data_IF_604883370052
#
_entry.id   IF_604883370052
#
_cell.length_a   1.000
_cell.length_b   1.000
_cell.length_c   1.000
_cell.angle_alpha   90.00
_cell.angle_beta   90.00
_cell.angle_gamma   90.00
#
_symmetry.space_group_name_H-M   'P 1'
#
loop_
_entity.id
_entity.type
_entity.pdbx_description
1 polymer ?
#
# COMPACT_ATOMS: atom_id res chain seq x y z
N UNK A 1 -22.52 -8.34 -14.79
CA UNK A 1 -22.11 -8.68 -14.00
C UNK A 1 -21.88 -9.74 -13.25
N UNK A 2 -20.55 -10.13 -12.84
CA UNK A 2 -20.49 -11.38 -11.81
C UNK A 2 -20.20 -10.93 -10.42
N UNK A 3 -21.37 -12.22 -9.54
CA UNK A 3 -21.55 -11.57 -8.37
C UNK A 3 -20.93 -13.15 -7.80
N UNK A 4 -21.03 -13.02 -6.42
CA UNK A 4 -20.80 -13.89 -4.87
C UNK A 4 -21.44 -14.89 -4.57
N UNK A 5 -21.77 -15.43 -4.48
CA UNK A 5 -22.88 -15.99 -2.75
C UNK A 5 -22.17 -16.59 -2.21
N UNK A 6 -22.86 -16.40 -0.87
CA UNK A 6 -22.59 -16.62 0.58
C UNK A 6 -21.19 -17.52 0.25
N UNK A 7 -21.22 -18.97 -0.32
CA UNK A 7 -20.65 -20.19 -0.17
C UNK A 7 -19.40 -19.45 -1.24
N UNK A 8 -19.32 -18.13 -2.39
CA UNK A 8 -17.44 -18.34 -2.40
C UNK A 8 -17.19 -17.64 -1.63
N UNK A 9 -17.83 -16.53 -0.52
CA UNK A 9 -17.03 -15.39 -0.04
C UNK A 9 -15.66 -16.24 0.64
N UNK A 10 -14.39 -15.28 0.76
CA UNK A 10 -13.49 -15.64 1.46
C UNK A 10 -12.48 -14.64 1.26
N UNK A 11 -11.40 -14.69 2.40
CA UNK A 11 -10.46 -13.22 2.22
C UNK A 11 -9.71 -13.09 1.20
N UNK A 12 -9.76 -11.85 0.84
CA UNK A 12 -9.65 -11.09 -0.63
C UNK A 12 -10.69 -10.63 -1.52
N UNK A 13 -11.55 -11.60 -1.43
CA UNK A 13 -12.75 -11.11 -2.74
C UNK A 13 -13.28 -9.67 -3.05
N UNK A 14 -12.88 -8.99 -3.82
CA UNK A 14 -13.16 -7.34 -4.01
C UNK A 14 -14.93 -7.52 -4.00
N UNK A 15 -15.70 -6.66 -3.79
CA UNK A 15 -17.22 -6.41 -3.91
C UNK A 15 -17.43 -5.47 -3.75
N UNK A 16 -19.23 -4.79 -4.48
CA UNK A 16 -19.85 -3.41 -4.75
C UNK A 16 -20.46 -4.12 -3.15
N UNK A 17 -20.35 -2.45 -2.07
CA UNK A 17 -21.75 -2.82 -1.03
C UNK A 17 -21.65 -1.30 -0.96
N UNK A 18 -22.93 -0.79 -1.20
CA UNK A 18 -23.53 0.28 -1.22
C UNK A 18 -23.09 1.01 -2.11
N UNK A 19 -22.65 0.58 -3.50
CA UNK A 19 -22.13 0.93 -4.54
C UNK A 19 -20.56 1.85 -4.32
N UNK A 20 -19.58 1.16 -3.55
CA UNK A 20 -18.36 1.45 -3.18
C UNK A 20 -17.69 0.01 -3.48
N UNK A 21 -16.52 -0.09 -3.76
CA UNK A 21 -15.84 -1.47 -3.80
C UNK A 21 -15.10 -1.54 -2.07
N UNK A 22 -14.81 -2.69 -2.08
CA UNK A 22 -14.95 -3.28 -0.66
C UNK A 22 -14.18 -4.80 -1.18
N UNK A 23 -12.81 -5.06 0.04
CA UNK A 23 -12.24 -6.35 0.35
C UNK A 23 -12.97 -7.31 1.64
N UNK A 24 -13.00 -7.97 1.69
CA UNK A 24 -13.28 -8.68 2.37
C UNK A 24 -12.16 -9.43 3.38
N UNK A 25 -11.89 -8.91 4.32
CA UNK A 25 -10.94 -9.33 5.31
C UNK A 25 -10.85 -10.73 5.95
N UNK A 26 -12.46 -10.88 6.20
CA UNK A 26 -12.73 -12.32 7.46
C UNK A 26 -14.06 -12.47 6.93
N UNK A 27 -14.17 -13.67 6.72
CA UNK A 27 -15.48 -14.64 6.61
C UNK A 27 -15.56 -15.62 7.47
N UNK A 28 -16.38 -15.57 8.50
CA UNK A 28 -17.08 -16.77 9.28
C UNK A 28 -17.98 -17.47 8.73
N UNK A 29 -18.18 -18.43 8.52
CA UNK A 29 -19.49 -19.07 7.97
C UNK A 29 -19.81 -19.69 9.77
N UNK A 30 -21.20 -19.34 10.01
CA UNK A 30 -21.95 -19.82 11.11
C UNK A 30 -23.04 -20.76 10.65
N UNK A 31 -23.14 -21.76 11.70
CA UNK A 31 -24.57 -22.81 11.32
C UNK A 31 -25.17 -22.94 12.68
N UNK A 32 -25.85 -22.41 12.97
CA UNK A 32 -26.59 -21.69 14.94
C UNK A 32 -27.45 -23.76 14.78
N UNK A 33 -27.57 -23.93 15.86
CA UNK A 33 -28.29 -25.21 16.25
C UNK A 33 -29.86 -24.69 15.84
N UNK A 34 -30.13 -23.99 16.18
CA UNK A 34 -31.51 -23.31 16.08
C UNK A 34 -32.13 -21.77 14.50
N UNK A 35 -32.04 -21.89 13.68
CA UNK A 35 -31.97 -20.66 12.41
C UNK A 35 -31.32 -20.82 11.50
N UNK A 36 -31.22 -19.95 10.97
CA UNK A 36 -30.69 -20.07 9.27
C UNK A 36 -29.34 -19.67 9.47
N UNK A 37 -28.19 -20.89 8.44
CA UNK A 37 -26.96 -20.43 7.86
C UNK A 37 -26.78 -18.95 8.13
N UNK A 38 -25.61 -18.71 8.50
CA UNK A 38 -25.49 -17.47 7.64
C UNK A 38 -23.86 -16.74 7.78
N UNK A 39 -23.27 -16.07 6.96
CA UNK A 39 -21.91 -15.58 7.30
C UNK A 39 -21.45 -14.34 7.56
N UNK A 40 -20.56 -14.25 8.30
CA UNK A 40 -20.07 -13.30 9.15
C UNK A 40 -18.82 -12.70 8.43
N UNK A 41 -18.93 -11.65 8.19
CA UNK A 41 -18.13 -11.13 7.33
C UNK A 41 -17.63 -9.57 7.42
N UNK A 42 -16.47 -9.62 7.62
CA UNK A 42 -15.41 -8.30 7.80
C UNK A 42 -14.70 -7.60 6.84
N UNK A 43 -15.42 -6.75 6.36
CA UNK A 43 -15.19 -5.80 4.96
C UNK A 43 -14.34 -4.68 5.49
N UNK A 44 -13.60 -4.19 4.05
CA UNK A 44 -12.78 -2.41 4.38
C UNK A 44 -13.25 -1.78 3.30
N UNK A 45 -13.92 -0.86 3.25
CA UNK A 45 -14.14 0.26 2.02
C UNK A 45 -12.81 0.29 1.48
N UNK A 46 -12.96 0.72 0.45
CA UNK A 46 -11.48 0.80 -0.71
C UNK A 46 -10.93 2.54 -0.94
N UNK A 47 -12.69 3.23 -0.97
CA UNK A 47 -12.54 4.52 -0.84
C UNK A 47 -12.18 5.24 0.10
N UNK A 48 -12.60 5.02 1.37
CA UNK A 48 -12.53 5.76 2.46
C UNK A 48 -11.55 4.72 4.13
N UNK A 49 -11.07 3.52 3.22
CA UNK A 49 -10.41 2.63 4.58
C UNK A 49 -11.50 2.07 5.61
N UNK A 50 -12.63 2.77 5.92
CA UNK A 50 -13.16 2.35 6.99
C UNK A 50 -13.69 0.94 7.24
N UNK A 51 -13.55 0.37 8.46
CA UNK A 51 -13.86 -1.39 8.38
C UNK A 51 -14.86 -1.60 8.64
N UNK A 52 -15.78 -2.30 8.94
CA UNK A 52 -16.68 -3.03 9.72
C UNK A 52 -17.67 -4.36 9.46
N UNK A 53 -18.08 -5.22 9.92
CA UNK A 53 -18.97 -6.38 10.12
C UNK A 53 -20.19 -6.35 9.55
N UNK A 54 -20.20 -7.03 8.92
CA UNK A 54 -21.86 -7.56 8.15
C UNK A 54 -22.24 -8.85 8.52
N UNK A 55 -23.59 -9.15 8.51
CA UNK A 55 -23.76 -10.80 8.56
C UNK A 55 -24.89 -11.27 7.24
N UNK A 56 -24.67 -11.85 6.29
CA UNK A 56 -25.16 -12.07 5.17
C UNK A 56 -25.88 -13.52 5.54
N UNK A 57 -27.13 -13.68 5.28
CA UNK A 57 -27.66 -15.06 5.55
C UNK A 57 -27.47 -15.97 4.00
N UNK A 58 -27.59 -17.01 4.29
CA UNK A 58 -27.62 -18.49 3.20
C UNK A 58 -28.37 -17.89 1.88
N UNK A 59 -28.05 -17.89 1.01
CA UNK A 59 -28.66 -17.24 -0.51
C UNK A 59 -28.61 -15.77 -0.87
N UNK A 60 -27.65 -14.93 -0.16
CA UNK A 60 -27.61 -13.51 -0.75
C UNK A 60 -26.51 -13.71 -1.30
N UNK A 61 -26.56 -12.73 -2.28
CA UNK A 61 -24.74 -12.28 -2.69
C UNK A 61 -24.34 -11.44 -2.91
N UNK A 62 -23.14 -10.90 -3.30
CA UNK A 62 -22.77 -9.33 -3.59
C UNK A 62 -22.38 -9.33 -5.08
N UNK A 63 -21.88 -8.28 -5.79
CA UNK A 63 -21.43 -7.86 -7.14
C UNK A 63 -19.99 -7.96 -6.90
N UNK A 64 -19.53 -8.47 -7.72
CA UNK A 64 -18.09 -8.02 -7.69
C UNK A 64 -17.86 -7.02 -8.33
N UNK A 65 -16.88 -6.70 -7.07
CA UNK A 65 -16.04 -5.01 -8.01
C UNK A 65 -14.77 -5.09 -9.00
N UNK A 66 -14.89 -3.90 -10.18
CA UNK A 66 -13.90 -4.59 -10.88
C UNK A 66 -12.11 -3.44 -10.58
N UNK A 67 -11.99 -4.46 -9.30
CA UNK A 67 -10.44 -3.59 -8.84
C UNK A 67 -9.49 -5.14 -8.95
N UNK A 68 -8.57 -4.68 -10.17
CA UNK A 68 -7.42 -5.40 -10.12
C UNK A 68 -6.15 -4.14 -9.47
N UNK A 69 -4.79 -5.14 -9.19
CA UNK A 69 -3.80 -4.66 -9.12
C UNK A 69 -2.73 -5.03 -9.97
N UNK A 70 -2.01 -3.87 -10.34
CA UNK A 70 -0.77 -4.15 -11.50
C UNK A 70 0.58 -3.42 -10.71
N UNK A 71 1.56 -3.77 -11.41
CA UNK A 71 2.86 -3.46 -10.93
C UNK A 71 3.23 -2.26 -11.87
N UNK A 72 3.21 -1.55 -12.03
CA UNK A 72 3.43 0.00 -13.00
C UNK A 72 4.86 0.25 -12.16
N UNK A 73 5.79 1.18 -13.03
CA UNK A 73 7.12 1.95 -13.04
C UNK A 73 6.59 3.43 -12.42
N UNK A 74 6.92 4.14 -11.67
CA UNK A 74 6.78 5.45 -11.31
C UNK A 74 7.63 6.20 -12.45
N UNK A 75 6.95 7.28 -13.15
CA UNK A 75 7.49 7.82 -14.23
C UNK A 75 7.86 9.51 -13.33
N UNK A 76 6.71 10.16 -13.68
CA UNK A 76 7.32 12.08 -13.12
C UNK A 76 5.89 12.20 -12.44
N UNK A 77 6.01 13.17 -11.71
CA UNK A 77 4.90 14.14 -11.57
C UNK A 77 4.88 15.53 -12.24
N UNK A 78 3.74 15.75 -12.18
CA UNK A 78 3.80 17.14 -12.98
C UNK A 78 2.80 17.67 -12.20
N UNK A 79 2.98 17.74 -10.68
CA UNK A 79 2.71 18.83 -9.51
C UNK A 79 0.87 18.34 -9.42
N UNK A 80 0.00 17.78 -10.03
CA UNK A 80 -1.08 17.62 -10.05
C UNK A 80 -1.41 15.87 -9.62
N UNK A 81 -0.69 15.28 -10.64
CA UNK A 81 -1.21 13.85 -11.12
C UNK A 81 0.28 13.55 -11.03
N UNK A 82 0.42 11.74 -10.69
CA UNK A 82 1.68 11.25 -10.68
C UNK A 82 1.40 10.14 -11.59
N UNK A 83 2.55 9.86 -12.50
CA UNK A 83 2.44 9.64 -13.95
C UNK A 83 2.89 7.46 -13.76
N UNK A 84 2.31 6.58 -13.62
CA UNK A 84 2.58 5.13 -14.28
C UNK A 84 2.42 4.76 -14.92
N UNK A 85 2.86 3.75 -15.39
CA UNK A 85 3.40 3.01 -16.82
C UNK A 85 3.26 1.49 -16.41
N UNK A 86 2.88 0.61 -17.03
CA UNK A 86 2.20 -0.69 -16.98
C UNK A 86 3.73 -1.33 -17.29
N UNK A 87 4.51 -2.41 -16.49
CA UNK A 87 5.74 -3.23 -17.18
C UNK A 87 5.49 -4.20 -17.58
N UNK A 88 3.84 -4.65 -18.61
CA UNK A 88 4.07 -5.51 -19.33
C UNK A 88 4.10 -5.58 -20.92
N UNK A 89 5.08 -4.58 -21.26
CA UNK A 89 5.49 -4.06 -22.50
C UNK A 89 4.49 -3.20 -23.19
N UNK A 90 3.14 -2.94 -23.15
CA UNK A 90 1.86 -1.98 -23.35
C UNK A 90 2.31 -0.69 -23.50
N UNK A 91 3.25 -0.22 -22.20
CA UNK A 91 3.84 1.18 -22.23
C UNK A 91 2.25 2.08 -21.81
N UNK A 92 1.51 1.31 -21.73
CA UNK A 92 0.23 1.96 -20.85
C UNK A 92 0.45 2.63 -19.87
N UNK A 93 0.02 4.28 -20.35
CA UNK A 93 0.00 5.42 -18.76
C UNK A 93 -0.83 5.59 -18.14
N UNK A 94 -1.00 5.52 -17.07
CA UNK A 94 -1.89 5.81 -16.10
C UNK A 94 -2.23 6.86 -14.75
N UNK A 95 -2.45 8.14 -14.68
CA UNK A 95 -1.86 9.36 -14.00
C UNK A 95 -2.86 9.29 -12.36
N UNK A 96 -2.28 9.19 -11.53
CA UNK A 96 -3.14 8.67 -10.30
C UNK A 96 -2.76 10.00 -9.37
N UNK A 97 -4.15 10.72 -8.80
CA UNK A 97 -4.13 11.68 -8.07
C UNK A 97 -3.55 11.95 -6.82
N UNK A 98 -3.63 12.71 -5.99
CA UNK A 98 -3.09 13.05 -4.69
C UNK A 98 -3.32 11.88 -3.65
N UNK A 99 -4.41 11.73 -3.93
CA UNK A 99 -5.05 10.88 -2.84
C UNK A 99 -4.60 9.56 -3.08
N UNK A 100 -5.11 9.01 -4.48
CA UNK A 100 -4.40 7.56 -4.71
C UNK A 100 -2.86 7.31 -4.44
N UNK A 101 -1.82 8.45 -4.37
CA UNK A 101 -0.27 8.30 -3.99
C UNK A 101 0.07 8.29 -2.56
N UNK A 102 -1.19 8.77 -1.78
CA UNK A 102 -1.06 9.60 -0.55
C UNK A 102 -0.30 8.90 0.39
N UNK A 103 -0.41 7.42 0.70
CA UNK A 103 0.89 6.06 1.32
C UNK A 103 1.86 6.06 0.50
N UNK A 104 2.35 6.24 -0.16
CA UNK A 104 3.46 6.23 -1.45
C UNK A 104 4.40 7.32 -1.59
N UNK A 105 3.64 8.64 -1.43
CA UNK A 105 4.24 9.93 -1.75
C UNK A 105 5.67 10.02 -1.31
N UNK A 106 5.80 9.84 0.41
CA UNK A 106 7.42 9.58 0.31
C UNK A 106 8.02 8.67 0.03
N UNK A 107 7.95 7.88 -0.42
CA UNK A 107 8.88 6.53 -1.28
C UNK A 107 8.95 6.44 -2.56
N UNK A 108 8.01 7.55 -3.42
CA UNK A 108 8.29 7.88 -4.37
C UNK A 108 9.91 7.67 -5.27
N UNK A 109 10.22 6.75 -6.16
CA UNK A 109 11.66 7.05 -6.99
C UNK A 109 11.12 6.86 -8.12
N UNK A 110 11.35 7.65 -9.19
CA UNK A 110 11.51 7.51 -10.60
C UNK A 110 12.01 6.23 -11.13
N UNK A 111 11.39 5.57 -12.14
CA UNK A 111 11.85 4.21 -12.83
C UNK A 111 11.82 3.04 -11.44
N UNK A 112 11.05 3.13 -10.07
CA UNK A 112 11.09 2.31 -9.44
C UNK A 112 9.82 1.66 -9.68
N UNK A 113 9.53 0.79 -9.32
CA UNK A 113 7.88 0.03 -9.63
C UNK A 113 7.10 -0.22 -8.15
N UNK A 114 5.86 0.28 -8.61
CA UNK A 114 4.57 0.07 -7.07
C UNK A 114 3.74 -0.95 -7.32
N UNK A 115 3.11 -1.09 -6.62
CA UNK A 115 1.40 -2.05 -6.86
C UNK A 115 0.30 -0.70 -6.90
N UNK A 116 0.17 -0.32 -8.44
CA UNK A 116 -1.47 0.53 -8.35
C UNK A 116 -2.61 -1.03 -8.46
N UNK A 117 -3.29 -0.78 -7.45
CA UNK A 117 -4.97 -1.02 -7.23
C UNK A 117 -5.40 0.41 -8.36
N UNK A 118 -5.97 -0.53 -9.38
CA UNK A 118 -7.14 0.01 -10.01
C UNK A 118 -8.61 -0.55 -10.06
N UNK A 119 -9.89 0.51 -10.01
CA UNK A 119 -10.66 0.39 -9.64
C UNK A 119 -11.26 0.80 -11.28
N UNK A 120 -12.27 0.20 -11.66
CA UNK A 120 -12.78 0.37 -13.07
C UNK A 120 -11.85 1.13 -14.10
N UNK A 121 -10.44 0.46 -14.29
CA UNK A 121 -9.69 1.38 -14.79
C UNK A 121 -8.74 2.75 -14.35
N UNK A 122 -9.43 3.06 -13.45
CA UNK A 122 -8.75 4.02 -12.82
C UNK A 122 -7.79 3.77 -11.55
N UNK A 123 -6.96 4.75 -11.09
CA UNK A 123 -5.54 4.60 -10.11
C UNK A 123 -7.01 5.12 -8.77
N UNK A 124 -6.83 3.78 -7.67
CA UNK A 124 -7.30 4.08 -6.65
C UNK A 124 -5.92 4.43 -5.84
N UNK A 125 -5.37 2.96 -5.15
CA UNK A 125 -4.26 3.60 -4.50
C UNK A 125 -2.73 2.98 -5.20
N UNK A 126 -2.14 3.70 -4.47
CA UNK A 126 -0.83 3.33 -5.06
C UNK A 126 -0.01 2.42 -4.02
N UNK A 127 0.42 1.10 -3.92
CA UNK A 127 1.32 1.00 -3.03
C UNK A 127 3.26 1.04 -2.85
N UNK A 128 3.82 0.99 -2.13
CA UNK A 128 5.30 1.04 -2.65
C UNK A 128 5.44 -0.46 -1.98
N UNK A 129 6.41 -0.90 -2.29
CA UNK A 129 6.85 -2.30 -1.71
C UNK A 129 7.49 -2.31 -0.69
N UNK A 130 7.71 -3.05 0.23
CA UNK A 130 7.85 -3.18 1.92
C UNK A 130 9.28 -2.42 2.49
N UNK A 131 10.17 -2.75 1.44
CA UNK A 131 11.35 -2.25 1.61
C UNK A 131 11.73 -1.31 0.57
N UNK A 132 12.50 -0.15 0.56
CA UNK A 132 13.50 0.43 0.04
C UNK A 132 14.06 0.88 -0.12
N UNK A 133 15.10 0.97 -0.94
CA UNK A 133 16.60 1.51 -0.87
C UNK A 133 16.81 3.28 -1.14
N UNK A 134 17.27 4.08 -0.24
CA UNK A 134 17.24 5.53 -0.77
C UNK A 134 18.37 6.13 -0.14
N UNK A 135 18.92 7.43 -0.75
CA UNK A 135 19.87 7.83 -0.08
C UNK A 135 19.48 8.86 0.73
N UNK A 136 21.01 8.91 1.87
CA UNK A 136 20.07 10.34 2.48
C UNK A 136 20.60 11.74 1.98
N UNK A 137 20.40 12.67 1.48
CA UNK A 137 20.77 14.13 1.51
C UNK A 137 20.59 15.10 2.02
N UNK A 138 20.26 14.56 3.49
CA UNK A 138 20.33 15.79 4.56
C UNK A 138 20.17 14.29 5.65
N UNK A 139 21.36 15.32 7.05
CA UNK A 139 21.30 15.04 8.42
C UNK A 139 22.47 15.49 8.70
N UNK A 140 22.43 15.61 10.50
CA UNK A 140 23.98 15.89 10.81
C UNK A 140 25.22 15.21 10.58
N UNK A 141 25.93 15.89 11.08
CA UNK A 141 27.57 14.89 11.25
C UNK A 141 27.99 13.61 12.00
N UNK A 142 28.09 12.63 11.23
CA UNK A 142 28.38 11.29 11.68
C UNK A 142 29.00 11.74 13.14
N UNK A 143 28.53 11.21 13.96
CA UNK A 143 29.56 10.94 15.49
C UNK A 143 30.06 9.68 15.52
N UNK A 144 31.54 9.67 15.93
CA UNK A 144 32.29 8.60 16.34
C UNK A 144 31.90 8.28 17.55
N UNK A 145 31.68 6.97 18.20
CA UNK A 145 31.63 6.67 19.65
C UNK A 145 30.04 6.92 20.76
N UNK A 146 29.20 7.56 19.90
CA UNK A 146 27.98 7.39 20.78
C UNK A 146 27.16 5.93 20.62
N UNK A 147 27.83 5.08 19.91
CA UNK A 147 26.93 3.72 19.73
C UNK A 147 26.58 2.92 20.99
N UNK A 148 27.08 3.45 21.93
CA UNK A 148 26.84 2.68 23.47
C UNK A 148 25.85 3.24 24.03
N UNK A 149 25.14 4.40 23.72
CA UNK A 149 23.56 4.89 24.25
C UNK A 149 22.87 5.05 23.15
N UNK A 150 22.78 4.45 22.18
CA UNK A 150 21.70 4.26 21.48
C UNK A 150 21.34 5.36 20.94
N UNK A 151 21.60 6.88 20.80
CA UNK A 151 21.12 7.44 20.02
C UNK A 151 20.25 7.55 18.89
N UNK A 152 19.58 8.36 18.32
CA UNK A 152 18.97 8.67 16.90
C UNK A 152 18.75 10.26 16.53
N UNK A 153 18.63 10.35 15.45
CA UNK A 153 18.87 11.56 14.48
C UNK A 153 18.09 11.74 13.61
N UNK A 154 17.39 12.26 12.86
CA UNK A 154 16.23 12.65 11.45
C UNK A 154 17.68 12.65 10.69
N UNK A 155 17.59 12.03 9.46
CA UNK A 155 18.11 11.92 8.41
C UNK A 155 16.68 12.29 7.46
N UNK A 156 17.17 12.87 6.29
CA UNK A 156 16.08 13.13 4.99
C UNK A 156 17.05 12.56 3.94
N UNK A 157 16.01 11.90 3.58
CA UNK A 157 16.26 10.53 1.94
C UNK A 157 16.14 11.33 0.43
N UNK A 158 16.28 11.24 -0.23
CA UNK A 158 16.17 11.36 -1.54
C UNK A 158 14.72 11.97 -2.03
N UNK A 159 13.56 11.13 -1.75
CA UNK A 159 12.13 11.15 -1.89
C UNK A 159 11.44 12.36 -1.19
N UNK A 160 12.42 12.83 0.16
CA UNK A 160 11.75 13.44 0.66
C UNK A 160 11.52 13.14 2.59
N UNK A 161 11.32 11.83 2.33
CA UNK A 161 11.35 11.39 3.80
C UNK A 161 11.91 11.07 4.97
N UNK A 162 11.96 11.67 5.78
CA UNK A 162 12.56 11.34 6.93
C UNK A 162 12.21 10.74 7.76
N UNK A 163 13.33 9.96 8.18
CA UNK A 163 13.71 8.96 9.47
C UNK A 163 14.57 9.03 10.31
N UNK A 164 14.17 8.44 11.35
CA UNK A 164 15.20 8.26 12.19
C UNK A 164 16.47 7.20 12.10
N UNK A 165 17.39 7.84 12.35
CA UNK A 165 18.80 6.90 11.81
C UNK A 165 19.57 7.15 13.33
N UNK A 166 20.63 6.08 13.39
CA UNK A 166 21.87 6.06 14.40
C UNK A 166 23.11 7.14 14.07
N UNK A 167 23.29 7.54 14.82
CA UNK A 167 24.10 8.89 15.11
C UNK A 167 25.20 8.31 13.64
N UNK A 168 25.69 7.69 13.74
CA UNK A 168 27.03 7.20 12.62
C UNK A 168 26.40 7.37 11.27
N UNK A 169 25.09 7.38 10.73
CA UNK A 169 24.78 7.76 9.68
C UNK A 169 25.31 9.32 8.47
N UNK A 170 25.63 8.97 7.51
CA UNK A 170 26.17 10.60 7.04
C UNK A 170 25.64 10.69 5.53
N UNK A 171 25.73 11.88 5.38
CA UNK A 171 24.84 11.90 3.93
C UNK A 171 26.00 11.68 2.51
N UNK A 172 24.78 10.79 1.72
CA UNK A 172 25.60 9.79 0.65
C UNK A 172 24.80 8.45 0.87
N UNK A 173 24.90 7.96 1.98
CA UNK A 173 24.87 6.60 2.54
C UNK A 173 23.77 6.11 1.91
N UNK A 174 23.62 5.09 1.89
CA UNK A 174 22.37 4.40 0.86
C UNK A 174 21.33 3.49 2.20
N UNK A 175 20.21 3.40 2.44
CA UNK A 175 19.60 3.37 3.46
C UNK A 175 18.57 2.33 3.18
N UNK A 176 18.12 1.20 3.52
CA UNK A 176 17.14 0.29 3.64
C UNK A 176 16.23 0.44 4.38
N UNK A 177 15.00 1.13 4.04
CA UNK A 177 13.72 1.52 5.07
C UNK A 177 12.60 0.52 4.90
N UNK A 178 11.94 0.50 5.90
CA UNK A 178 10.54 -0.23 5.71
C UNK A 178 9.51 1.07 5.86
N UNK A 179 9.02 0.61 4.63
CA UNK A 179 7.63 1.57 3.91
C UNK A 179 6.78 1.68 4.97
N UNK A 180 6.21 0.59 5.49
CA UNK A 180 5.39 0.09 6.42
C UNK A 180 5.03 0.72 7.80
N UNK A 181 6.09 0.61 8.35
CA UNK A 181 6.90 1.41 9.70
C UNK A 181 7.30 3.04 9.81
N UNK A 182 8.33 3.05 8.43
CA UNK A 182 9.29 3.97 8.25
C UNK A 182 10.40 4.11 9.23
N UNK A 183 10.70 3.18 9.42
CA UNK A 183 11.88 2.42 10.08
C UNK A 183 12.57 1.72 9.05
N UNK A 184 14.24 2.93 9.75
CA UNK A 184 15.75 2.54 9.28
C UNK A 184 15.63 0.82 9.64
N UNK A 185 16.27 0.32 8.67
CA UNK A 185 17.31 -1.08 8.83
C UNK A 185 18.23 -1.35 9.08
N UNK A 186 18.53 -0.84 7.62
CA UNK A 186 20.39 -1.55 8.08
C UNK A 186 21.02 -0.18 6.46
N UNK A 187 22.08 0.11 6.56
CA UNK A 187 22.97 0.52 5.61
C UNK A 187 22.75 -0.30 4.27
N UNK A 188 22.83 -0.06 3.06
CA UNK A 188 22.79 -0.63 1.83
C UNK A 188 24.80 -0.85 1.57
N UNK A 189 25.41 -1.75 1.26
CA UNK A 189 26.71 -1.85 1.21
C UNK A 189 26.77 -1.50 -0.53
N UNK A 190 27.55 -0.34 -0.91
CA UNK A 190 27.76 -0.03 -1.87
C UNK A 190 28.97 -1.57 -2.58
N UNK A 191 28.16 -1.90 -3.89
CA UNK A 191 29.08 -2.88 -4.34
C UNK A 191 30.17 -2.48 -5.38
#
# INVERSE_FOLDING_TARGET
MASYSTNEFRSGLKVLLDGDPCIMLENEFVKPGKGQAFNRVKLRNLMNNRQWERTFKSGESLEAADVIEQDMEYLYTDGEFWHFMLTDGSFEQYPADAKAVSDALKWLKEQDVYTVTLYNGAPLTVTPPNFVELEVVETDPGMKGDTAQGGSKPATLSTGAVVSVPLFITIGEVLKVDTRSGEYLNRVKSS
#
